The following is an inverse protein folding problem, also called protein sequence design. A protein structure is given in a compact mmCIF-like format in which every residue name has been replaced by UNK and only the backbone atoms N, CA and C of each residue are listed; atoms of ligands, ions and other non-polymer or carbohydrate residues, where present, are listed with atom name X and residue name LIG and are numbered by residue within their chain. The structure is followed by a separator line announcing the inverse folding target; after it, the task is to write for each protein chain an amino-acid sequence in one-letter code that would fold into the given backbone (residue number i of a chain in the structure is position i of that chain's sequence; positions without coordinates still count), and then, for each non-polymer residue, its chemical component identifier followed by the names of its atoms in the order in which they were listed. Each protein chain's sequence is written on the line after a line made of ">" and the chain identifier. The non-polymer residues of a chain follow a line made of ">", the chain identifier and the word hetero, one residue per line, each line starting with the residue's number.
data_IF_698112533605
#
_entry.id   IF_698112533605
#
_cell.length_a   1.000
_cell.length_b   1.000
_cell.length_c   1.000
_cell.angle_alpha   90.00
_cell.angle_beta   90.00
_cell.angle_gamma   90.00
#
_symmetry.space_group_name_H-M   'P 1'
#
loop_
_entity.id
_entity.type
_entity.pdbx_description
1 polymer ?
#
# COMPACT_ATOMS: atom_id res chain seq x y z
N UNK A 1 -15.87 -6.49 -6.28
CA UNK A 1 -17.09 -7.22 -5.38
C UNK A 1 -15.74 -7.71 -3.92
N UNK A 2 -16.71 -7.70 -2.80
CA UNK A 2 -16.53 -7.71 -1.55
C UNK A 2 -16.51 -9.57 -1.16
N UNK A 3 -16.21 -10.50 -0.76
CA UNK A 3 -16.18 -11.91 -0.36
C UNK A 3 -15.88 -12.05 1.29
N UNK A 4 -16.72 -12.51 2.10
CA UNK A 4 -16.28 -13.06 3.18
C UNK A 4 -16.32 -14.93 3.14
N UNK A 5 -15.17 -15.20 3.88
CA UNK A 5 -14.78 -16.77 4.40
C UNK A 5 -15.27 -16.73 5.81
N UNK A 6 -16.48 -17.44 5.70
CA UNK A 6 -16.52 -18.16 7.05
C UNK A 6 -15.73 -18.99 7.64
N UNK A 7 -14.49 -19.37 8.32
CA UNK A 7 -14.18 -20.07 8.61
C UNK A 7 -14.51 -21.16 9.37
N UNK A 8 -15.01 -21.75 9.84
CA UNK A 8 -15.91 -22.58 10.93
C UNK A 8 -16.68 -23.64 9.53
N UNK A 9 -17.19 -23.41 8.42
CA UNK A 9 -17.94 -23.65 7.84
C UNK A 9 -17.29 -23.80 6.24
N UNK A 10 -16.06 -22.78 5.84
CA UNK A 10 -15.30 -23.15 4.57
C UNK A 10 -16.12 -22.49 3.75
N UNK A 11 -17.32 -22.20 3.91
CA UNK A 11 -17.86 -21.48 2.87
C UNK A 11 -17.63 -19.92 2.95
N UNK A 12 -17.48 -19.51 0.99
CA UNK A 12 -17.18 -18.20 1.10
C UNK A 12 -18.75 -17.92 0.50
N UNK A 13 -18.83 -16.54 0.48
CA UNK A 13 -20.37 -15.64 0.33
C UNK A 13 -19.58 -14.33 -0.33
N UNK A 14 -20.58 -14.23 -1.52
CA UNK A 14 -20.23 -12.96 -2.33
C UNK A 14 -21.21 -12.00 -1.57
N UNK A 15 -20.97 -11.39 -0.48
CA UNK A 15 -21.14 -10.02 0.29
C UNK A 15 -21.82 -9.03 -1.22
N UNK A 16 -23.48 -8.28 -0.54
CA UNK A 16 -23.90 -7.18 -1.39
C UNK A 16 -24.07 -6.00 -0.38
N UNK A 17 -22.97 -5.06 -0.27
CA UNK A 17 -22.64 -4.37 0.48
C UNK A 17 -23.90 -3.12 -0.36
N UNK A 18 -24.40 -2.45 0.79
CA UNK A 18 -25.05 -1.15 0.19
C UNK A 18 -24.23 0.16 0.29
N UNK A 19 -24.58 1.32 0.23
CA UNK A 19 -24.24 2.27 0.18
C UNK A 19 -23.10 2.83 -1.40
N UNK A 20 -23.58 3.44 -2.08
CA UNK A 20 -23.16 3.69 -3.35
C UNK A 20 -22.43 5.18 -3.17
N UNK A 21 -22.00 5.05 -4.73
CA UNK A 21 -20.84 4.08 -5.15
C UNK A 21 -20.18 3.02 -4.48
N UNK A 22 -20.57 1.84 -5.07
CA UNK A 22 -19.23 0.87 -4.59
C UNK A 22 -17.84 1.26 -4.70
N UNK A 23 -16.88 0.83 -4.02
CA UNK A 23 -15.66 1.03 -4.21
C UNK A 23 -14.93 0.72 -5.78
N UNK A 24 -14.04 1.19 -6.45
CA UNK A 24 -13.61 1.06 -7.51
C UNK A 24 -12.92 -0.13 -7.62
N UNK A 25 -13.37 -1.23 -8.56
CA UNK A 25 -12.10 -2.56 -8.23
C UNK A 25 -10.52 -2.23 -8.58
N UNK A 26 -9.70 -1.95 -7.25
CA UNK A 26 -8.68 -1.56 -7.55
C UNK A 26 -7.83 -3.22 -6.76
N UNK A 27 -6.17 -3.08 -7.34
CA UNK A 27 -4.99 -3.82 -7.32
C UNK A 27 -4.54 -2.83 -6.22
N UNK A 28 -3.61 -3.55 -5.31
CA UNK A 28 -2.18 -2.95 -4.76
C UNK A 28 -2.37 -1.43 -3.49
N UNK A 29 -4.08 -1.62 -3.35
CA UNK A 29 -4.37 -0.78 -2.33
C UNK A 29 -3.89 -1.33 -0.87
N UNK A 30 -3.78 -0.30 -0.22
CA UNK A 30 -3.47 -0.98 1.73
C UNK A 30 -4.61 -0.97 2.13
N UNK A 31 -5.45 -1.72 3.50
CA UNK A 31 -6.35 -2.00 4.13
C UNK A 31 -6.03 -2.35 5.11
N UNK A 32 -6.84 -1.77 6.27
CA UNK A 32 -6.49 -1.66 7.93
C UNK A 32 -8.22 -2.13 8.85
N UNK A 33 -7.85 -2.46 10.16
CA UNK A 33 -9.29 -2.90 10.78
C UNK A 33 -8.80 -1.61 11.93
N UNK A 34 -10.43 -1.07 11.96
CA UNK A 34 -10.34 0.01 13.15
C UNK A 34 -12.07 -0.74 13.85
N UNK A 35 -12.13 -0.66 14.99
CA UNK A 35 -13.14 -1.29 15.51
C UNK A 35 -13.55 -2.23 14.42
N UNK A 36 -15.21 -1.89 14.29
CA UNK A 36 -15.66 -3.03 13.48
C UNK A 36 -16.23 -1.90 12.12
N UNK A 37 -14.91 -1.92 11.27
CA UNK A 37 -14.84 -1.03 10.04
C UNK A 37 -13.31 -1.52 9.14
N UNK A 38 -13.39 -1.64 8.04
CA UNK A 38 -12.54 -2.14 7.18
C UNK A 38 -12.41 -0.51 6.84
N UNK A 39 -11.09 -0.55 6.49
CA UNK A 39 -10.50 1.10 5.87
C UNK A 39 -9.82 0.50 4.45
N UNK A 40 -10.04 1.06 3.33
CA UNK A 40 -9.39 0.65 1.91
C UNK A 40 -8.75 1.85 1.63
N UNK A 41 -7.22 2.02 1.07
CA UNK A 41 -7.04 3.52 1.02
C UNK A 41 -6.04 3.15 -0.41
N UNK A 42 -6.28 4.31 -1.25
CA UNK A 42 -5.38 3.76 -2.92
C UNK A 42 -6.18 3.05 -3.44
N UNK A 43 -4.87 2.39 -4.63
CA UNK A 43 -5.06 1.55 -5.38
C UNK A 43 -4.34 1.83 -6.84
N UNK A 44 -4.75 0.35 -7.62
CA UNK A 44 -4.27 0.86 -9.38
C UNK A 44 -5.69 0.09 -10.07
N UNK A 45 -6.20 1.01 -10.42
CA UNK A 45 -7.36 0.36 -10.94
C UNK A 45 -8.31 1.17 -12.14
N UNK A 46 -9.29 1.28 -12.31
CA UNK A 46 -9.90 1.89 -13.27
C UNK A 46 -10.52 3.75 -12.58
N UNK A 47 -10.83 4.16 -13.44
CA UNK A 47 -11.35 5.62 -12.82
C UNK A 47 -12.61 5.24 -11.80
N UNK A 48 -12.41 5.93 -10.86
CA UNK A 48 -13.66 5.91 -10.02
C UNK A 48 -15.13 6.86 -9.91
N UNK A 49 -15.79 6.20 -10.23
CA UNK A 49 -17.57 6.97 -10.80
C UNK A 49 -17.16 8.43 -9.18
N UNK A 50 -16.75 8.65 -8.35
CA UNK A 50 -16.57 9.64 -7.15
C UNK A 50 -15.94 10.29 -7.58
N UNK A 51 -15.71 11.55 -8.44
CA UNK A 51 -15.25 12.76 -8.35
C UNK A 51 -14.79 13.63 -7.35
N UNK A 52 -14.84 13.15 -6.13
CA UNK A 52 -13.91 14.24 -4.65
C UNK A 52 -13.00 13.64 -4.58
N UNK A 53 -12.30 12.36 -5.10
CA UNK A 53 -11.25 11.98 -4.96
C UNK A 53 -10.22 11.92 -5.70
N UNK A 54 -8.88 12.26 -5.94
CA UNK A 54 -8.16 12.36 -6.95
C UNK A 54 -7.91 11.12 -7.67
N UNK A 55 -7.62 10.96 -8.97
CA UNK A 55 -7.07 10.13 -10.13
C UNK A 55 -6.27 10.71 -10.94
N UNK A 56 -5.15 9.52 -11.44
CA UNK A 56 -4.40 10.14 -12.39
C UNK A 56 -4.35 8.60 -13.23
N UNK A 57 -4.47 8.75 -14.40
CA UNK A 57 -4.82 7.89 -15.32
C UNK A 57 -3.00 7.35 -15.57
N UNK A 58 -2.96 6.21 -15.61
CA UNK A 58 -1.59 5.95 -16.29
C UNK A 58 -1.51 5.54 -17.67
N UNK A 59 -0.82 6.64 -18.48
CA UNK A 59 -0.86 6.70 -19.91
C UNK A 59 -0.15 5.44 -20.40
N UNK A 60 0.41 4.18 -19.80
CA UNK A 60 0.63 3.55 -20.48
C UNK A 60 -0.33 2.53 -20.92
N UNK A 61 -1.49 2.86 -20.22
CA UNK A 61 -2.71 2.08 -20.07
C UNK A 61 -3.73 2.33 -21.30
N UNK A 62 -3.75 3.54 -21.30
CA UNK A 62 -5.03 4.07 -22.22
C UNK A 62 -5.64 3.57 -23.39
N UNK A 63 -4.68 2.42 -24.32
CA UNK A 63 -4.74 2.04 -25.35
C UNK A 63 -5.56 0.49 -24.34
N UNK A 64 -4.83 0.19 -23.80
CA UNK A 64 -5.54 -1.26 -22.89
C UNK A 64 -7.03 -1.11 -22.76
N UNK A 65 -7.83 -2.54 -23.25
CA UNK A 65 -8.79 -2.59 -23.38
C UNK A 65 -9.71 -2.39 -21.46
N UNK A 66 -8.53 -1.80 -20.78
CA UNK A 66 -9.40 -1.37 -19.43
C UNK A 66 -8.27 -0.60 -19.09
N UNK A 67 -8.48 1.11 -19.20
CA UNK A 67 -7.45 1.94 -18.83
C UNK A 67 -7.07 2.02 -17.31
N UNK A 68 -6.02 2.21 -16.94
CA UNK A 68 -6.23 2.14 -14.98
C UNK A 68 -4.96 3.00 -14.11
N UNK A 69 -4.92 3.70 -13.39
CA UNK A 69 -4.35 4.59 -12.47
C UNK A 69 -4.67 4.84 -11.34
N UNK A 70 -3.95 5.19 -10.74
CA UNK A 70 -3.79 5.60 -9.05
C UNK A 70 -5.12 6.49 -8.76
N UNK A 71 -5.69 6.05 -7.87
CA UNK A 71 -6.27 6.72 -6.72
C UNK A 71 -5.86 6.87 -5.15
N UNK A 72 -6.39 8.29 -4.81
CA UNK A 72 -6.16 8.06 -3.45
C UNK A 72 -7.58 8.23 -2.53
N UNK A 73 -8.76 7.01 -3.02
CA UNK A 73 -9.95 6.93 -2.23
C UNK A 73 -9.48 6.52 -0.92
N UNK A 74 -10.10 7.07 0.04
CA UNK A 74 -10.16 5.97 1.54
C UNK A 74 -11.86 5.88 0.77
N UNK A 75 -12.05 4.74 1.30
CA UNK A 75 -13.46 3.79 1.68
C UNK A 75 -13.76 2.66 2.51
N UNK A 76 -14.63 3.00 3.71
CA UNK A 76 -14.60 2.41 4.82
C UNK A 76 -15.87 1.21 4.37
N UNK A 77 -15.44 0.05 4.64
CA UNK A 77 -16.76 -1.45 4.79
C UNK A 77 -17.38 -1.27 6.29
N UNK A 78 -18.07 -1.36 7.04
CA UNK A 78 -19.04 -1.14 7.73
C UNK A 78 -19.64 -2.67 8.12
N UNK A 79 -18.78 -3.58 8.73
CA UNK A 79 -19.14 -4.58 8.84
C UNK A 79 -20.71 -5.10 9.30
N UNK A 80 -20.92 -4.31 10.56
CA UNK A 80 -22.23 -4.27 11.15
C UNK A 80 -23.27 -4.27 9.96
N UNK A 81 -22.86 -2.91 9.28
CA UNK A 81 -24.78 -2.93 8.85
C UNK A 81 -24.64 -2.87 7.07
N UNK A 82 -23.43 -4.45 6.64
CA UNK A 82 -23.14 -4.43 5.30
C UNK A 82 -23.32 -2.98 4.21
N UNK A 83 -22.18 -2.21 4.89
CA UNK A 83 -22.59 -1.19 4.19
C UNK A 83 -21.35 -0.06 3.34
N UNK A 84 -20.87 0.18 2.35
CA UNK A 84 -19.59 1.09 2.41
C UNK A 84 -20.12 2.58 2.01
N UNK A 85 -19.18 2.84 3.18
CA UNK A 85 -19.07 4.79 3.77
C UNK A 85 -18.00 5.76 3.16
N UNK A 86 -18.12 6.67 2.77
CA UNK A 86 -17.20 7.08 2.09
C UNK A 86 -16.85 8.84 3.29
N UNK A 87 -15.96 8.69 3.80
CA UNK A 87 -15.72 9.48 5.09
C UNK A 87 -15.37 10.66 4.25
N UNK A 88 -16.02 12.07 4.63
CA UNK A 88 -15.29 12.96 4.73
C UNK A 88 -13.88 13.35 4.79
N UNK A 89 -13.05 13.07 4.18
CA UNK A 89 -11.63 13.25 4.71
C UNK A 89 -11.10 14.89 4.84
N UNK A 90 -10.64 15.47 6.15
CA UNK A 90 -9.60 16.31 6.70
C UNK A 90 -8.48 16.59 6.12
N UNK A 91 -7.76 17.54 6.23
CA UNK A 91 -6.29 17.70 5.97
C UNK A 91 -5.95 17.54 4.49
N UNK A 92 -4.55 17.95 4.30
CA UNK A 92 -3.61 17.18 3.48
C UNK A 92 -3.37 15.84 2.53
N UNK A 93 -4.52 15.51 1.83
CA UNK A 93 -3.99 13.99 2.02
C UNK A 93 -3.20 13.40 1.06
N UNK A 94 -2.81 11.99 1.05
CA UNK A 94 -1.36 11.62 0.59
C UNK A 94 -2.01 11.79 -1.14
N UNK A 95 -0.98 11.91 -2.38
CA UNK A 95 -1.15 11.93 -3.46
C UNK A 95 -1.61 10.57 -3.73
N UNK A 96 -2.86 10.21 -5.14
CA UNK A 96 -2.52 8.96 -5.45
C UNK A 96 -1.84 8.18 -5.57
N UNK A 97 -2.01 6.79 -5.01
CA UNK A 97 -1.03 6.08 -5.06
C UNK A 97 -0.96 4.40 -4.43
N UNK A 98 -0.50 3.57 -5.60
CA UNK A 98 -0.55 1.89 -5.08
C UNK A 98 0.81 1.15 -4.86
N UNK A 99 0.73 0.34 -4.13
CA UNK A 99 1.83 -0.32 -3.91
C UNK A 99 2.43 0.03 -2.45
N UNK A 100 1.91 1.19 -1.88
CA UNK A 100 2.17 1.87 -0.67
C UNK A 100 2.34 0.57 0.66
N UNK A 101 2.86 0.82 1.55
CA UNK A 101 2.70 0.18 2.90
C UNK A 101 1.96 0.93 4.19
N UNK A 102 0.64 0.20 4.40
CA UNK A 102 0.12 0.83 5.70
C UNK A 102 -0.29 -0.21 6.72
N UNK A 103 0.35 0.59 8.31
CA UNK A 103 -0.14 -0.37 9.54
C UNK A 103 -1.06 0.47 10.54
N UNK A 104 -1.32 0.52 11.16
CA UNK A 104 -2.06 1.14 12.47
C UNK A 104 -1.39 1.09 13.49
N UNK A 105 -1.41 2.08 14.34
CA UNK A 105 -1.67 1.94 16.10
C UNK A 105 -2.49 2.91 16.95
N UNK A 106 -3.58 2.69 17.66
CA UNK A 106 -4.12 2.91 18.34
C UNK A 106 -5.26 3.34 17.18
N UNK A 107 -5.30 4.59 17.05
CA UNK A 107 -6.43 5.47 16.06
C UNK A 107 -5.84 6.17 15.25
N UNK A 108 -4.64 5.51 15.08
CA UNK A 108 -3.61 6.26 13.61
C UNK A 108 -3.48 4.97 12.33
N UNK A 109 -3.52 5.24 11.52
CA UNK A 109 -3.55 4.36 10.49
C UNK A 109 -2.34 5.61 9.61
N UNK A 110 -1.24 4.40 9.69
CA UNK A 110 -0.04 5.77 8.92
C UNK A 110 0.49 4.76 7.37
N UNK A 111 0.36 5.76 6.37
CA UNK A 111 0.98 5.52 4.96
C UNK A 111 2.35 5.69 4.47
N UNK A 112 3.07 4.62 4.10
CA UNK A 112 4.71 5.25 3.69
C UNK A 112 4.78 4.73 2.29
N UNK A 113 5.43 5.54 1.79
CA UNK A 113 5.66 5.70 0.22
C UNK A 113 4.44 5.11 -0.85
N UNK A 114 5.18 4.31 -1.69
CA UNK A 114 4.44 3.75 -3.23
C UNK A 114 4.13 4.59 -4.15
N UNK A 115 4.04 3.90 -5.16
CA UNK A 115 4.24 4.43 -6.41
C UNK A 115 2.98 5.67 -7.03
N UNK A 116 3.49 6.40 -7.98
CA UNK A 116 2.97 7.82 -8.04
C UNK A 116 3.30 8.11 -9.49
N UNK A 117 2.32 7.62 -10.41
CA UNK A 117 3.36 8.16 -12.28
C UNK A 117 4.80 7.56 -11.99
N UNK A 118 5.67 8.50 -12.37
CA UNK A 118 7.19 7.94 -12.83
C UNK A 118 7.73 7.81 -11.09
N UNK A 119 7.52 8.26 -10.78
CA UNK A 119 7.51 8.10 -8.68
C UNK A 119 7.29 6.80 -7.80
N UNK A 120 8.37 6.56 -7.21
CA UNK A 120 8.29 5.72 -5.85
C UNK A 120 8.75 7.06 -4.74
N UNK A 121 7.52 6.99 -4.08
CA UNK A 121 7.62 8.43 -3.08
C UNK A 121 7.99 7.88 -1.49
N UNK A 122 9.24 8.60 -0.92
CA UNK A 122 9.07 7.85 0.48
C UNK A 122 8.63 9.05 1.64
N UNK A 123 6.83 9.19 1.39
CA UNK A 123 6.46 10.58 1.84
C UNK A 123 6.04 9.38 3.03
N UNK A 124 5.15 9.83 4.16
CA UNK A 124 5.10 9.57 5.37
C UNK A 124 3.90 10.07 5.77
N UNK A 125 2.49 9.80 5.87
CA UNK A 125 1.17 10.26 6.53
C UNK A 125 0.55 9.22 7.59
N UNK A 126 0.22 10.08 8.16
CA UNK A 126 -0.81 9.79 8.90
C UNK A 126 -2.59 9.91 9.05
N UNK A 127 -3.00 8.96 9.18
CA UNK A 127 -4.36 9.10 9.11
C UNK A 127 -5.28 8.98 10.79
N UNK A 128 -5.75 10.17 11.06
CA UNK A 128 -6.64 9.86 12.30
C UNK A 128 -7.78 9.27 12.30
N UNK A 129 -8.38 8.20 12.50
CA UNK A 129 -9.72 7.19 12.20
C UNK A 129 -10.59 7.91 13.31
N UNK A 130 -10.51 8.59 14.01
CA UNK A 130 -11.62 9.20 14.82
C UNK A 130 -11.86 10.15 14.07
N UNK A 131 -11.46 11.44 13.62
CA UNK A 131 -11.90 12.67 12.75
C UNK A 131 -11.57 12.31 11.34
N UNK A 132 -11.14 11.28 11.14
CA UNK A 132 -10.83 11.10 9.65
C UNK A 132 -9.95 12.53 9.01
N UNK A 133 -8.58 12.72 9.69
CA UNK A 133 -7.98 13.73 9.37
C UNK A 133 -6.82 12.90 8.97
N UNK A 134 -6.47 13.72 7.82
CA UNK A 134 -4.61 13.33 7.45
C UNK A 134 -3.69 14.80 8.01
N UNK A 135 -2.97 13.99 8.07
CA UNK A 135 -1.41 14.77 8.95
C UNK A 135 -0.90 15.69 8.00
N UNK A 136 -1.22 15.30 6.64
CA UNK A 136 -0.43 15.33 5.08
C UNK A 136 1.24 14.72 5.52
N UNK A 137 1.88 15.31 5.11
CA UNK A 137 3.26 14.56 5.04
C UNK A 137 4.66 15.09 6.48
N UNK A 138 4.85 13.52 6.74
CA UNK A 138 5.22 14.16 8.19
C UNK A 138 6.42 13.62 7.76
N UNK A 139 7.04 13.62 6.61
CA UNK A 139 8.75 12.75 6.65
C UNK A 139 9.61 13.97 6.74
N UNK A 140 10.64 13.87 7.74
CA UNK A 140 11.48 15.11 8.34
C UNK A 140 12.45 15.49 6.83
N UNK A 141 13.12 16.32 7.00
CA UNK A 141 14.19 16.45 5.57
C UNK A 141 15.13 15.34 4.72
N UNK A 142 15.76 15.34 3.57
CA UNK A 142 15.71 14.53 3.07
C UNK A 142 16.53 13.54 2.97
N UNK A 143 17.84 13.83 3.83
CA UNK A 143 18.82 13.17 3.78
C UNK A 143 18.66 11.85 5.34
N UNK A 144 17.46 11.96 6.04
CA UNK A 144 17.20 11.47 7.15
C UNK A 144 16.22 10.24 6.85
N UNK A 145 15.72 9.69 6.16
CA UNK A 145 14.63 8.90 5.35
C UNK A 145 14.95 8.08 4.74
N UNK A 146 14.21 6.81 4.72
CA UNK A 146 14.35 5.89 3.84
C UNK A 146 13.66 6.32 2.18
N UNK A 147 14.56 6.08 1.56
CA UNK A 147 14.72 6.05 0.14
C UNK A 147 13.09 5.77 -0.64
N UNK A 148 12.79 6.11 -1.33
CA UNK A 148 11.22 6.69 -2.00
C UNK A 148 11.25 4.90 -2.27
N UNK A 149 10.25 4.31 -2.16
CA UNK A 149 9.71 2.70 -2.42
C UNK A 149 8.38 2.56 -2.73
N UNK A 150 8.25 1.46 -3.23
CA UNK A 150 6.89 1.28 -3.77
C UNK A 150 6.64 -0.73 -3.22
N UNK A 151 5.88 -1.40 -3.26
CA UNK A 151 6.42 -3.25 -2.64
C UNK A 151 6.50 -3.72 -1.73
N UNK A 152 7.43 -2.25 -0.63
CA UNK A 152 7.52 -2.98 0.21
C UNK A 152 6.98 -3.21 1.78
N UNK A 153 7.01 -3.52 3.15
CA UNK A 153 6.06 -3.79 4.35
C UNK A 153 6.32 -2.47 5.20
N UNK A 154 5.42 -2.15 5.77
CA UNK A 154 5.37 -1.12 6.85
C UNK A 154 4.59 -1.84 8.13
N UNK A 155 5.20 -1.93 9.59
CA UNK A 155 4.57 -3.05 10.47
C UNK A 155 5.09 -2.20 11.66
N UNK A 156 4.15 -2.15 12.53
CA UNK A 156 3.92 -1.79 14.18
C UNK A 156 4.49 -3.10 15.10
N UNK A 157 6.05 -2.30 15.55
CA UNK A 157 6.78 -3.51 16.59
C UNK A 157 6.13 -3.13 18.02
N UNK A 158 5.88 -1.96 18.08
CA UNK A 158 5.02 -1.51 19.42
C UNK A 158 4.39 -0.22 18.88
N UNK A 159 3.73 0.31 20.02
CA UNK A 159 2.81 1.29 19.76
C UNK A 159 3.40 2.90 19.03
N UNK A 160 4.69 2.82 19.74
CA UNK A 160 5.60 3.98 19.31
C UNK A 160 6.55 3.43 18.01
N UNK A 161 6.64 2.53 17.56
CA UNK A 161 8.00 2.51 16.85
C UNK A 161 7.13 1.33 15.89
N UNK A 162 7.58 1.28 14.11
CA UNK A 162 7.41 0.63 13.13
C UNK A 162 8.21 0.82 12.43
N UNK A 163 8.64 -0.46 11.49
CA UNK A 163 9.43 -0.93 10.55
C UNK A 163 9.44 -0.88 9.31
N UNK A 164 9.95 -0.39 8.36
CA UNK A 164 9.31 -0.52 7.00
C UNK A 164 10.77 -1.70 6.69
N UNK A 165 10.33 -2.72 5.61
CA UNK A 165 11.57 -3.14 5.08
C UNK A 165 11.59 -3.49 3.21
N UNK A 166 12.08 -3.59 2.61
CA UNK A 166 12.57 -3.77 1.34
C UNK A 166 11.48 -2.95 0.77
N UNK A 167 11.57 -3.72 -0.71
CA UNK A 167 10.72 -2.91 -1.95
C UNK A 167 11.30 -2.93 -3.06
N UNK A 168 11.08 -1.82 -3.65
CA UNK A 168 11.88 -1.52 -5.42
C UNK A 168 11.90 0.58 -5.11
N UNK A 169 13.15 0.52 -5.55
CA UNK A 169 13.46 2.22 -5.01
C UNK A 169 13.28 3.01 -6.54
N UNK A 170 13.29 3.85 -6.60
CA UNK A 170 13.49 5.00 -8.07
C UNK A 170 14.21 4.13 -9.26
N UNK A 171 15.28 3.49 -9.01
CA UNK A 171 15.91 2.91 -9.88
C UNK A 171 15.62 1.41 -10.20
N UNK A 172 14.71 0.97 -9.44
CA UNK A 172 14.17 -0.37 -9.72
C UNK A 172 15.05 -1.46 -9.20
N UNK A 173 16.19 -0.62 -8.42
CA UNK A 173 16.92 -1.57 -7.52
C UNK A 173 15.82 -2.37 -6.46
N UNK A 174 16.39 -3.42 -5.86
CA UNK A 174 15.19 -4.61 -5.13
C UNK A 174 16.24 -4.02 -4.03
N UNK A 175 15.31 -3.71 -3.04
CA UNK A 175 15.58 -2.88 -1.09
C UNK A 175 15.58 -4.37 -0.62
N UNK A 176 16.89 -4.31 0.27
CA UNK A 176 17.26 -4.82 1.39
C UNK A 176 17.27 -4.14 2.68
N UNK A 177 17.36 -3.16 2.72
CA UNK A 177 17.52 -1.97 3.98
C UNK A 177 16.37 -2.28 4.70
N UNK A 178 16.50 -1.82 6.36
CA UNK A 178 15.37 -1.73 6.89
C UNK A 178 15.91 -0.49 8.19
N UNK A 179 14.41 -0.11 8.51
CA UNK A 179 14.35 1.10 8.66
C UNK A 179 13.47 1.22 9.69
N UNK A 180 13.80 1.77 10.77
CA UNK A 180 12.22 1.79 12.43
C UNK A 180 12.17 3.44 12.30
N UNK A 181 11.15 3.34 12.38
CA UNK A 181 10.32 5.28 12.41
C UNK A 181 9.90 4.96 14.13
N UNK A 182 10.76 6.22 14.03
CA UNK A 182 10.15 6.51 15.82
C UNK A 182 8.88 7.33 15.81
N UNK A 183 7.97 7.00 16.02
CA UNK A 183 6.97 7.54 15.93
C UNK A 183 6.65 9.47 16.72
N UNK A 184 7.19 9.41 17.82
CA UNK A 184 6.93 10.14 18.74
C UNK A 184 7.73 11.33 18.17
N UNK A 185 8.73 11.33 17.57
CA UNK A 185 10.00 11.98 16.85
C UNK A 185 9.87 12.42 15.85
N UNK A 186 9.27 11.10 15.08
CA UNK A 186 8.90 11.27 13.40
C UNK A 186 10.28 10.66 12.99
N UNK A 187 11.49 10.53 13.78
CA UNK A 187 12.86 9.45 13.39
C UNK A 187 12.42 8.49 12.59
N UNK A 188 13.84 8.70 11.60
CA UNK A 188 13.90 7.20 10.99
C UNK A 188 15.26 7.03 11.53
N UNK A 189 15.80 5.58 11.50
CA UNK A 189 16.67 5.17 12.07
C UNK A 189 17.29 3.66 10.97
N UNK A 190 18.17 3.62 10.01
CA UNK A 190 18.08 2.38 9.78
C UNK A 190 18.97 1.42 10.44
N UNK A 191 18.56 0.64 9.84
CA UNK A 191 19.20 -0.55 11.13
C UNK A 191 19.99 -1.56 9.81
N UNK A 192 21.09 -1.56 10.30
CA UNK A 192 22.47 -2.61 9.61
C UNK A 192 22.25 -4.00 9.99
N UNK A 193 21.72 -4.95 9.21
CA UNK A 193 21.73 -6.20 8.67
C UNK A 193 23.17 -7.06 8.68
N UNK A 194 23.52 -8.45 9.12
CA UNK A 194 24.74 -9.02 9.11
C UNK A 194 24.36 -9.48 7.88
N UNK A 195 23.51 -9.73 6.82
CA UNK A 195 22.97 -10.34 5.69
C UNK A 195 22.00 -9.34 5.32
N UNK A 196 22.11 -8.97 3.83
CA UNK A 196 21.09 -8.02 2.85
C UNK A 196 20.02 -9.78 2.30
N UNK A 197 18.83 -9.21 2.07
CA UNK A 197 17.87 -10.44 1.62
C UNK A 197 17.15 -9.55 0.99
N UNK A 198 17.24 -9.01 -0.48
CA UNK A 198 16.27 -8.12 -0.77
C UNK A 198 15.00 -8.68 -1.83
N UNK A 199 13.89 -7.90 -1.00
CA UNK A 199 12.39 -8.76 -1.21
C UNK A 199 11.53 -7.44 -1.29
N UNK A 200 11.05 -7.62 -2.38
CA UNK A 200 9.94 -6.84 -3.09
C UNK A 200 8.36 -7.69 -3.00
N UNK A 201 7.08 -7.29 -2.60
CA UNK A 201 6.11 -7.33 -2.74
C UNK A 201 5.90 -8.43 -2.17
N UNK A 202 6.58 -8.89 -0.88
CA UNK A 202 6.49 -9.63 0.37
C UNK A 202 5.57 -9.46 0.87
N UNK A 203 4.83 -10.49 1.97
CA UNK A 203 4.46 -9.97 3.35
C UNK A 203 5.05 -9.82 4.90
N UNK A 204 4.80 -9.20 5.42
CA UNK A 204 5.93 -9.18 6.85
C UNK A 204 4.67 -9.13 7.64
N UNK A 205 4.88 -9.73 9.22
CA UNK A 205 4.11 -9.55 9.87
C UNK A 205 5.10 -9.85 11.63
N UNK A 206 5.14 -8.69 12.74
CA UNK A 206 5.50 -9.00 13.44
C UNK A 206 5.02 -9.88 14.66
N UNK A 207 4.82 -10.81 15.34
CA UNK A 207 4.84 -12.07 16.03
C UNK A 207 5.29 -11.81 17.57
N UNK A 208 5.48 -10.99 17.86
CA UNK A 208 5.95 -10.70 19.25
C UNK A 208 7.63 -11.08 19.75
N UNK A 209 8.23 -10.78 20.99
CA UNK A 209 9.57 -11.66 21.10
C UNK A 209 10.91 -10.67 20.11
N UNK A 210 10.20 -9.52 19.55
CA UNK A 210 11.43 -8.81 18.77
C UNK A 210 11.28 -9.30 17.39
N UNK A 211 10.85 -10.05 16.73
CA UNK A 211 10.73 -11.16 15.56
C UNK A 211 9.35 -10.34 14.67
N UNK A 212 9.99 -9.89 13.61
CA UNK A 212 9.73 -9.35 12.35
C UNK A 212 9.33 -10.63 11.14
N UNK A 213 8.58 -11.35 11.19
CA UNK A 213 8.41 -12.22 10.28
C UNK A 213 7.97 -12.27 8.84
N UNK A 214 9.35 -12.57 8.01
CA UNK A 214 8.98 -11.90 6.34
C UNK A 214 8.97 -13.29 5.19
N UNK A 215 7.77 -13.19 4.36
CA UNK A 215 7.49 -14.25 3.70
C UNK A 215 7.41 -14.01 2.25
N UNK A 216 7.54 -14.93 1.17
CA UNK A 216 6.99 -14.68 0.13
C UNK A 216 8.11 -13.55 -0.67
N UNK A 217 7.22 -13.23 -1.55
CA UNK A 217 7.79 -12.19 -2.46
C UNK A 217 8.96 -12.51 -3.48
N UNK A 218 9.31 -11.51 -4.36
CA UNK A 218 10.56 -11.75 -5.30
C UNK A 218 11.80 -11.38 -5.08
N UNK A 219 12.81 -11.92 -5.69
CA UNK A 219 14.35 -11.87 -5.37
C UNK A 219 14.77 -10.47 -6.72
N UNK A 220 14.31 -10.86 -7.55
CA UNK A 220 14.46 -10.04 -8.83
C UNK A 220 13.47 -8.91 -9.13
N UNK A 221 14.08 -8.35 -10.01
CA UNK A 221 13.19 -7.43 -10.42
C UNK A 221 11.86 -7.79 -11.30
N UNK A 222 11.04 -7.79 -11.17
CA UNK A 222 9.77 -8.95 -11.77
C UNK A 222 9.35 -7.52 -12.80
N UNK A 223 9.63 -6.44 -13.17
CA UNK A 223 9.51 -6.00 -14.54
C UNK A 223 10.87 -6.12 -15.51
N UNK A 224 11.68 -6.66 -15.63
CA UNK A 224 12.64 -6.97 -16.32
C UNK A 224 12.43 -8.17 -17.16
N UNK A 225 11.64 -9.35 -16.20
CA UNK A 225 11.20 -10.17 -16.66
C UNK A 225 10.40 -10.55 -17.56
N UNK A 226 9.29 -9.10 -17.83
CA UNK A 226 8.60 -8.84 -18.97
C UNK A 226 9.25 -8.74 -20.44
N UNK A 227 10.83 -8.02 -20.28
CA UNK A 227 11.20 -7.76 -21.46
C UNK A 227 12.05 -8.78 -22.39
N UNK A 228 12.47 -9.97 -21.51
CA UNK A 228 12.87 -11.06 -21.68
C UNK A 228 12.10 -12.21 -22.67
N UNK A 229 10.60 -11.89 -22.37
CA UNK A 229 9.31 -12.99 -22.87
C UNK A 229 9.31 -12.23 -24.60
N UNK A 230 9.46 -10.79 -24.64
CA UNK A 230 9.18 -10.41 -26.34
C UNK A 230 10.27 -11.19 -26.71
N UNK A 231 11.77 -10.75 -26.50
CA UNK A 231 13.09 -11.42 -27.08
C UNK A 231 12.99 -12.84 -27.82
N UNK A 232 11.69 -13.32 -27.45
CA UNK A 232 12.47 -15.18 -27.36
C UNK A 232 11.70 -15.88 -28.22
N UNK A 233 10.52 -14.51 -28.65
CA UNK A 233 9.77 -15.01 -30.26
C UNK A 233 10.09 -14.48 -31.54
N UNK A 234 11.30 -14.13 -31.15
CA UNK A 234 12.02 -13.58 -32.50
C UNK A 234 12.87 -14.61 -33.03
N UNK A 235 13.27 -15.22 -32.08
CA UNK A 235 14.66 -16.65 -32.65
C UNK A 235 14.15 -17.55 -33.46
N UNK A 236 12.64 -18.20 -33.52
CA UNK A 236 12.51 -19.17 -33.93
C UNK A 236 12.02 -19.28 -35.61
N UNK A 237 12.34 -18.55 -36.98
CA UNK A 237 12.57 -18.64 -37.66
C UNK A 237 13.58 -18.35 -38.70
N UNK A 238 14.37 -19.20 -38.74
CA UNK A 238 15.65 -19.58 -40.08
C UNK A 238 15.34 -21.16 -40.52
#
# INVERSE_FOLDING_TARGET
>A
MLHRLHIPSRTWELLNPAGRPAPTPCDKLAGWVYKDKLYFFGGFGPRPDLERFQYEMDQSTVYSAMPRGWNNQLVVYNTVTNCWEWPKMKGPTPSPRAAHAADITGHKAFVFGGRFKHRRTNDLHSLDLETHTWSGNLTPHFDDSPPGRSWHTLNFISPTRAVVYGGLDQTNSILSDCWVLEVPSLRWIQLMHQKCVPRLWHRAQFVGANRLLIVGGHKNNILDMRINKVSRVVKEFN
#
